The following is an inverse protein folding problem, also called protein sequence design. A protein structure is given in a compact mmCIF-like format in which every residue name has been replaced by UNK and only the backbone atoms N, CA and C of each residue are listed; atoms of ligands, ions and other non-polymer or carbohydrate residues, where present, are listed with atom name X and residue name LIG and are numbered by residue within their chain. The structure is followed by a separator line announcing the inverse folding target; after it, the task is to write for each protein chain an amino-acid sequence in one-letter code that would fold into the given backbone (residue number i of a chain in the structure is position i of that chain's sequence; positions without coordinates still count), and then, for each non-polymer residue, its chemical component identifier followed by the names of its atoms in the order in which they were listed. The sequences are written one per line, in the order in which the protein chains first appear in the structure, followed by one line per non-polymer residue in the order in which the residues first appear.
data_IF_151430028575
#
_entry.id   IF_151430028575
#
_cell.length_a   1.000
_cell.length_b   1.000
_cell.length_c   1.000
_cell.angle_alpha   90.00
_cell.angle_beta   90.00
_cell.angle_gamma   90.00
#
_symmetry.space_group_name_H-M   'P 1'
#
loop_
_entity.id
_entity.type
_entity.pdbx_description
1 polymer ?
#
# COMPACT_ATOMS: atom_id res chain seq x y z
N UNK A 1 29.00 15.30 -9.90
CA UNK A 1 28.18 14.43 -9.90
C UNK A 1 26.90 14.54 -8.59
N UNK A 2 25.84 15.47 -9.61
CA UNK A 2 24.90 15.91 -8.87
C UNK A 2 23.57 15.17 -9.87
N UNK A 3 22.76 14.69 -9.11
CA UNK A 3 21.12 13.99 -9.15
C UNK A 3 20.60 15.18 -10.10
N UNK A 4 19.93 15.04 -11.07
CA UNK A 4 18.65 16.02 -11.53
C UNK A 4 17.69 15.78 -11.12
N UNK A 5 17.17 17.31 -10.58
CA UNK A 5 15.99 16.94 -9.79
C UNK A 5 15.27 16.80 -10.26
N UNK A 6 14.50 16.21 -11.07
CA UNK A 6 13.73 16.18 -11.89
C UNK A 6 12.68 14.82 -11.20
N UNK A 7 13.55 13.99 -10.30
CA UNK A 7 13.08 12.40 -10.41
C UNK A 7 12.24 12.99 -9.00
N UNK A 8 12.16 14.09 -8.35
CA UNK A 8 11.27 14.11 -7.16
C UNK A 8 10.08 15.35 -7.47
N UNK A 9 9.55 15.02 -8.65
CA UNK A 9 8.69 16.19 -9.10
C UNK A 9 7.45 15.35 -9.31
N UNK A 10 7.46 13.57 -9.39
CA UNK A 10 5.96 13.08 -9.62
C UNK A 10 5.88 12.36 -8.11
N UNK A 11 4.54 12.85 -7.14
CA UNK A 11 4.23 12.41 -6.29
C UNK A 11 2.80 11.04 -6.82
N UNK A 12 2.57 10.77 -8.07
CA UNK A 12 1.66 9.81 -8.57
C UNK A 12 2.29 8.10 -7.91
N UNK A 13 3.50 8.78 -8.52
CA UNK A 13 4.23 7.20 -7.80
C UNK A 13 4.23 6.05 -6.59
N UNK A 14 3.44 7.14 -5.74
CA UNK A 14 3.53 6.78 -4.01
C UNK A 14 2.52 5.17 -4.62
N UNK A 15 1.71 5.05 -5.19
CA UNK A 15 0.64 4.03 -5.44
C UNK A 15 1.22 2.94 -6.27
N UNK A 16 1.96 3.45 -7.22
CA UNK A 16 2.91 2.57 -7.48
C UNK A 16 4.25 1.67 -7.28
N UNK A 17 4.80 2.46 -6.56
CA UNK A 17 5.73 2.13 -5.43
C UNK A 17 5.44 1.10 -3.63
N UNK A 18 3.98 1.35 -3.71
CA UNK A 18 3.05 1.00 -2.83
C UNK A 18 2.82 -0.31 -3.51
N UNK A 19 2.26 -0.96 -4.92
CA UNK A 19 1.35 -2.20 -5.41
C UNK A 19 3.02 -2.84 -5.87
N UNK A 20 3.94 -2.31 -6.21
CA UNK A 20 5.36 -2.96 -6.08
C UNK A 20 5.47 -3.24 -5.15
N UNK A 21 5.89 -2.93 -3.77
CA UNK A 21 6.16 -3.17 -2.34
C UNK A 21 5.26 -4.23 -1.54
N UNK A 22 4.23 -4.13 -1.95
CA UNK A 22 2.86 -4.97 -1.76
C UNK A 22 3.21 -6.58 -2.64
N UNK A 23 3.50 -6.07 -3.80
CA UNK A 23 3.98 -7.58 -4.94
C UNK A 23 5.19 -8.33 -4.39
N UNK A 24 6.36 -7.44 -3.65
CA UNK A 24 7.23 -8.03 -3.36
C UNK A 24 7.14 -8.58 -2.22
N UNK A 25 6.69 -8.22 -0.77
CA UNK A 25 5.84 -8.78 0.10
C UNK A 25 5.39 -10.02 0.15
N UNK A 26 4.74 -9.78 -0.74
CA UNK A 26 3.66 -10.94 -1.01
C UNK A 26 4.27 -12.28 -1.52
N UNK A 27 5.20 -12.05 -2.48
CA UNK A 27 6.07 -12.98 -2.74
C UNK A 27 7.04 -13.51 -1.61
N UNK A 28 7.28 -12.83 -0.86
CA UNK A 28 8.07 -13.80 0.63
C UNK A 28 6.92 -14.13 1.32
N UNK A 29 5.70 -14.19 1.45
CA UNK A 29 4.87 -15.04 2.42
C UNK A 29 4.25 -16.08 2.42
N UNK A 30 5.25 -16.97 1.86
CA UNK A 30 5.14 -18.25 1.63
C UNK A 30 5.30 -19.02 3.39
N UNK A 31 4.44 -19.67 3.28
CA UNK A 31 3.84 -20.00 5.12
C UNK A 31 4.08 -19.18 6.40
N UNK A 32 3.23 -17.79 5.94
CA UNK A 32 3.43 -17.25 6.64
C UNK A 32 2.74 -16.12 6.39
N UNK A 33 1.07 -15.49 6.82
CA UNK A 33 0.33 -14.43 7.08
C UNK A 33 1.03 -12.92 7.25
N UNK A 34 1.30 -11.98 6.12
CA UNK A 34 1.41 -10.77 6.71
C UNK A 34 -0.21 -9.77 6.36
N UNK A 35 -0.23 -8.68 7.13
CA UNK A 35 -1.34 -7.30 7.01
C UNK A 35 -0.37 -6.30 6.95
N UNK A 36 -0.37 -5.53 5.37
CA UNK A 36 0.29 -4.58 5.79
C UNK A 36 -0.83 -3.34 5.09
N UNK A 37 -0.05 -2.54 5.54
CA UNK A 37 -1.01 -1.01 5.48
C UNK A 37 -0.82 -0.17 4.12
N UNK A 38 -1.04 -0.31 3.44
CA UNK A 38 -0.93 0.65 1.76
C UNK A 38 -1.73 1.71 1.50
N UNK A 39 -1.73 2.74 0.58
CA UNK A 39 -2.89 3.71 0.56
C UNK A 39 -2.88 3.09 -0.77
N UNK A 40 -4.41 2.90 -0.91
CA UNK A 40 -4.86 2.18 -2.34
C UNK A 40 -5.70 3.83 -3.45
N UNK A 41 -5.94 3.67 -4.10
CA UNK A 41 -6.54 4.53 -4.92
C UNK A 41 -7.57 3.59 -5.61
N UNK A 42 -8.71 4.01 -5.62
CA UNK A 42 -10.09 3.20 -6.33
C UNK A 42 -11.18 4.67 -6.54
N UNK A 43 -11.14 4.51 -8.12
CA UNK A 43 -12.28 5.43 -8.83
C UNK A 43 -12.25 7.29 -8.70
N UNK A 44 -10.72 7.35 -8.26
CA UNK A 44 -10.32 8.45 -8.14
C UNK A 44 -10.42 9.14 -6.81
N UNK A 45 -10.11 8.52 -5.76
CA UNK A 45 -10.35 8.04 -4.40
C UNK A 45 -9.59 7.45 -3.63
N UNK A 46 -8.65 8.07 -2.71
CA UNK A 46 -7.45 7.60 -2.18
C UNK A 46 -8.39 6.96 -0.86
N UNK A 47 -8.23 5.79 -0.36
CA UNK A 47 -8.29 4.84 0.77
C UNK A 47 -7.27 4.34 1.53
N UNK A 48 -7.22 3.96 2.46
CA UNK A 48 -6.11 4.12 3.78
C UNK A 48 -6.39 2.29 4.02
N UNK A 49 -6.00 1.56 3.00
CA UNK A 49 -6.46 0.00 2.63
C UNK A 49 -4.99 -0.98 3.51
N UNK A 50 -5.39 -2.23 3.94
CA UNK A 50 -4.92 -2.97 4.55
C UNK A 50 -5.15 -3.92 3.40
N UNK A 51 -3.81 -4.95 3.03
CA UNK A 51 -3.73 -6.08 2.19
C UNK A 51 -3.25 -7.35 3.11
N UNK A 52 -4.12 -7.83 3.19
CA UNK A 52 -3.78 -9.35 3.59
C UNK A 52 -2.80 -10.38 2.42
N UNK A 53 -1.40 -10.38 3.24
CA UNK A 53 -0.42 -11.59 1.92
C UNK A 53 -0.27 -12.79 2.80
N UNK A 54 -0.59 -13.99 1.54
CA UNK A 54 -0.11 -15.19 1.74
C UNK A 54 0.04 -15.98 1.03
N UNK A 55 0.77 -16.99 0.82
CA UNK A 55 0.78 -18.00 -0.35
C UNK A 55 1.54 -16.74 -1.73
N UNK A 56 2.32 -16.35 -1.48
CA UNK A 56 2.78 -15.80 -2.40
C UNK A 56 2.02 -14.63 -2.97
N UNK A 57 0.86 -14.22 -2.71
CA UNK A 57 -0.52 -13.38 -2.72
C UNK A 57 -1.28 -12.31 -2.08
N UNK A 58 -1.38 -11.61 -2.41
CA UNK A 58 -2.71 -10.88 -2.02
C UNK A 58 -4.24 -11.51 -1.85
N UNK A 59 -4.10 -12.09 -0.66
CA UNK A 59 -5.59 -12.70 -0.18
C UNK A 59 -6.68 -11.66 -0.14
N UNK A 60 -6.76 -10.96 0.27
CA UNK A 60 -7.81 -9.79 0.77
C UNK A 60 -7.16 -7.93 0.24
N UNK A 61 -7.56 -7.00 0.41
CA UNK A 61 -7.35 -5.86 0.77
C UNK A 61 -8.87 -5.15 1.27
N UNK A 62 -8.31 -4.94 2.74
CA UNK A 62 -9.33 -4.01 2.94
C UNK A 62 -9.38 -2.55 3.11
N UNK A 63 -10.49 -1.85 2.87
CA UNK A 63 -10.04 -0.33 2.52
C UNK A 63 -11.04 0.25 3.56
N UNK A 64 -9.99 0.88 4.85
CA UNK A 64 -10.59 1.61 6.09
C UNK A 64 -11.13 3.18 5.64
N UNK A 65 -12.64 2.80 5.62
CA UNK A 65 -13.46 3.95 5.16
C UNK A 65 -13.39 5.17 5.96
N UNK A 66 -12.86 4.50 7.12
CA UNK A 66 -13.09 4.96 8.57
C UNK A 66 -12.06 4.99 9.51
N UNK A 67 -11.36 6.51 9.19
CA UNK A 67 -10.80 7.40 10.27
C UNK A 67 -12.13 7.05 11.29
N UNK A 68 -11.90 6.67 12.40
CA UNK A 68 -12.88 6.88 13.46
C UNK A 68 -12.97 7.88 14.07
N UNK A 69 -13.50 9.28 13.69
CA UNK A 69 -13.76 10.24 13.88
C UNK A 69 -14.58 10.08 15.64
N UNK A 70 -14.02 8.77 15.76
CA UNK A 70 -14.42 8.68 17.46
C UNK A 70 -13.04 9.48 18.53
N UNK A 71 -12.99 10.58 18.83
CA UNK A 71 -11.68 10.98 19.82
C UNK A 71 -11.54 9.82 20.75
N UNK A 72 -10.61 10.11 21.12
CA UNK A 72 -9.71 9.46 22.75
C UNK A 72 -8.78 8.21 22.52
N UNK A 73 -7.53 8.55 22.45
CA UNK A 73 -6.36 8.16 22.62
C UNK A 73 -5.78 6.87 22.31
#
# INVERSE_FOLDING_TARGET
MSYPPEDLLLRPDIYEMADQALSKIAGHTHGIVAVVGAPAREAGQTYNAAYVLSDGKIQARYDKQQLPNYGVF
#
